data_IF_529275889001
#
_entry.id   IF_529275889001
#
_cell.length_a   1.000
_cell.length_b   1.000
_cell.length_c   1.000
_cell.angle_alpha   90.00
_cell.angle_beta   90.00
_cell.angle_gamma   90.00
#
_symmetry.space_group_name_H-M   'P 1'
#
loop_
_entity.id
_entity.type
_entity.pdbx_description
1 polymer ?
#
# COMPACT_ATOMS: atom_id res chain seq x y z
N UNK A 1 41.05 55.65 3.42
CA UNK A 1 42.40 56.29 2.37
C UNK A 1 42.38 55.18 1.63
N UNK A 2 42.44 56.02 0.53
CA UNK A 2 42.57 55.51 -1.04
C UNK A 2 41.64 55.01 -1.61
N UNK A 3 41.02 54.60 -2.39
CA UNK A 3 41.34 55.79 -3.70
C UNK A 3 41.97 54.33 -4.77
N UNK A 4 41.72 54.47 -5.61
CA UNK A 4 41.75 54.79 -7.12
C UNK A 4 41.59 53.46 -7.75
N UNK A 5 40.46 53.63 -9.08
CA UNK A 5 40.79 54.06 -10.46
C UNK A 5 40.94 52.80 -11.56
N UNK A 6 39.96 52.90 -12.68
CA UNK A 6 40.16 53.21 -14.05
C UNK A 6 40.14 51.35 -14.72
N UNK A 7 40.14 51.25 -15.50
CA UNK A 7 39.46 51.88 -16.89
C UNK A 7 38.59 50.52 -17.62
N UNK A 8 37.82 50.97 -18.79
CA UNK A 8 37.24 50.17 -19.60
C UNK A 8 38.08 49.61 -20.38
N UNK A 9 37.94 48.78 -20.93
CA UNK A 9 37.80 48.58 -22.78
C UNK A 9 36.57 47.90 -23.14
N UNK A 10 36.32 48.55 -24.86
CA UNK A 10 35.42 48.69 -25.25
C UNK A 10 35.46 46.93 -26.04
N UNK A 11 33.75 47.13 -26.48
CA UNK A 11 33.57 45.73 -27.30
C UNK A 11 33.97 44.86 -28.20
N UNK A 12 33.50 43.58 -28.50
CA UNK A 12 33.34 42.99 -29.09
C UNK A 12 31.83 42.11 -29.38
N UNK A 13 30.88 42.90 -30.49
CA UNK A 13 29.76 42.05 -30.35
C UNK A 13 30.74 40.33 -30.97
N UNK A 14 29.27 39.52 -30.65
CA UNK A 14 29.36 38.09 -30.93
C UNK A 14 28.14 38.07 -31.11
N UNK A 15 27.51 38.21 -32.90
CA UNK A 15 26.28 37.34 -33.22
C UNK A 15 26.36 36.22 -32.91
N UNK A 16 26.01 35.47 -31.89
CA UNK A 16 25.14 34.18 -31.89
C UNK A 16 24.29 33.93 -32.66
N UNK A 17 24.05 33.39 -33.94
CA UNK A 17 23.25 32.86 -34.71
C UNK A 17 22.87 31.76 -33.70
N UNK A 18 21.47 31.96 -33.06
CA UNK A 18 20.62 30.75 -32.46
C UNK A 18 20.03 29.87 -33.75
N UNK A 19 20.70 29.11 -34.24
CA UNK A 19 20.02 27.89 -34.44
C UNK A 19 19.13 26.98 -33.83
N UNK A 20 17.81 27.27 -34.16
CA UNK A 20 16.49 26.65 -33.54
C UNK A 20 16.78 25.31 -33.92
N UNK A 21 17.75 24.33 -32.46
CA UNK A 21 17.31 23.04 -33.24
C UNK A 21 16.20 22.56 -32.96
N UNK A 22 15.08 22.25 -33.49
CA UNK A 22 13.94 21.68 -33.51
C UNK A 22 13.93 20.24 -33.03
N UNK A 23 13.95 20.06 -31.61
CA UNK A 23 13.76 18.73 -31.68
C UNK A 23 12.50 18.10 -31.71
N UNK A 24 12.54 17.00 -32.73
CA UNK A 24 11.83 15.99 -33.50
C UNK A 24 10.84 15.36 -32.53
N UNK A 25 10.12 14.95 -31.71
CA UNK A 25 8.70 14.30 -31.39
C UNK A 25 8.90 13.24 -29.90
N UNK A 26 8.85 14.27 -28.87
CA UNK A 26 8.69 14.08 -27.42
C UNK A 26 6.87 13.81 -27.23
N UNK A 27 6.92 12.56 -28.16
CA UNK A 27 5.44 11.96 -27.68
C UNK A 27 5.74 11.56 -26.37
N UNK A 28 4.89 12.27 -25.61
CA UNK A 28 4.82 12.24 -24.10
C UNK A 28 4.02 11.32 -24.14
N UNK A 29 4.56 10.03 -23.02
CA UNK A 29 3.61 8.70 -22.95
C UNK A 29 2.12 9.46 -22.22
N UNK A 30 1.08 9.17 -22.92
CA UNK A 30 -0.03 9.50 -22.49
C UNK A 30 -0.12 8.37 -21.09
N UNK A 31 -0.24 8.64 -19.99
CA UNK A 31 -0.48 8.52 -18.36
C UNK A 31 -1.72 8.27 -18.49
N UNK A 32 -2.26 7.15 -18.97
CA UNK A 32 -3.53 6.73 -18.48
C UNK A 32 -3.88 6.56 -16.80
N UNK A 33 -4.34 7.31 -16.72
CA UNK A 33 -5.24 7.33 -15.06
C UNK A 33 -5.76 6.03 -14.78
N UNK A 34 -4.97 5.39 -13.79
CA UNK A 34 -6.16 3.85 -13.51
C UNK A 34 -7.74 4.92 -13.44
N UNK A 35 -8.72 3.90 -14.06
CA UNK A 35 -10.28 3.99 -13.59
C UNK A 35 -10.47 3.68 -12.61
N UNK A 36 -10.58 4.94 -11.87
CA UNK A 36 -11.10 4.47 -10.84
C UNK A 36 -12.52 4.30 -10.81
N UNK A 37 -12.11 2.50 -10.83
CA UNK A 37 -13.85 2.00 -10.51
C UNK A 37 -14.50 2.38 -9.61
N UNK A 38 -15.45 2.85 -9.66
CA UNK A 38 -16.77 3.23 -8.46
C UNK A 38 -16.59 2.02 -7.61
N UNK A 39 -16.21 2.09 -6.21
CA UNK A 39 -16.17 0.82 -5.74
C UNK A 39 -17.38 0.82 -4.85
N UNK A 40 -18.09 -0.39 -5.18
CA UNK A 40 -20.00 -1.08 -4.78
C UNK A 40 -19.57 -0.88 -3.01
N UNK A 41 -20.41 -0.59 -3.04
CA UNK A 41 -20.67 -0.62 -1.35
C UNK A 41 -20.26 -2.01 -0.52
N UNK A 42 -19.84 -1.95 -0.09
CA UNK A 42 -19.45 -2.94 0.69
C UNK A 42 -20.73 -3.70 1.23
N UNK A 43 -20.81 -4.99 1.41
CA UNK A 43 -22.33 -5.55 1.68
C UNK A 43 -22.39 -5.71 3.24
N UNK A 44 -23.26 -5.70 3.84
CA UNK A 44 -23.54 -6.62 4.98
C UNK A 44 -22.91 -8.10 5.16
N UNK A 45 -23.37 -8.83 4.16
CA UNK A 45 -23.29 -10.08 4.05
C UNK A 45 -22.00 -10.69 4.12
N UNK A 46 -21.04 -10.03 3.23
CA UNK A 46 -19.60 -9.85 3.19
C UNK A 46 -18.88 -9.09 4.73
N UNK A 47 -19.16 -8.48 5.48
CA UNK A 47 -18.42 -8.21 6.49
C UNK A 47 -19.42 -9.34 7.66
N UNK A 48 -20.30 -9.88 7.83
CA UNK A 48 -20.55 -10.86 8.32
C UNK A 48 -19.87 -12.25 8.26
N UNK A 49 -19.63 -12.48 7.17
CA UNK A 49 -19.00 -13.79 6.76
C UNK A 49 -17.50 -13.37 7.27
N UNK A 50 -17.12 -12.35 6.80
CA UNK A 50 -15.48 -11.95 7.51
C UNK A 50 -15.45 -11.93 9.15
N UNK A 51 -16.46 -11.63 9.63
CA UNK A 51 -16.39 -11.52 10.87
C UNK A 51 -16.23 -13.30 11.38
N UNK A 52 -16.80 -13.97 10.87
CA UNK A 52 -17.25 -15.42 11.13
C UNK A 52 -15.44 -16.07 11.11
N UNK A 53 -15.27 -15.43 10.09
CA UNK A 53 -13.92 -16.21 9.29
C UNK A 53 -12.66 -15.50 10.49
N UNK A 54 -13.24 -14.16 10.71
CA UNK A 54 -12.02 -13.52 11.96
C UNK A 54 -11.73 -14.35 13.47
N UNK A 55 -13.46 -14.41 13.60
CA UNK A 55 -13.22 -15.10 14.79
C UNK A 55 -12.84 -16.46 15.42
N UNK A 56 -12.67 -17.16 13.81
CA UNK A 56 -12.34 -18.73 14.18
C UNK A 56 -10.78 -18.55 14.04
N UNK A 57 -9.80 -17.68 12.88
CA UNK A 57 -8.60 -18.27 12.60
C UNK A 57 -8.07 -16.70 13.17
N UNK A 58 -8.22 -16.25 13.31
CA UNK A 58 -7.56 -14.81 13.80
C UNK A 58 -7.56 -14.24 15.15
N UNK A 59 -8.67 -14.15 15.24
CA UNK A 59 -9.17 -13.43 16.91
C UNK A 59 -8.01 -14.12 18.25
N UNK A 60 -7.67 -15.15 18.19
CA UNK A 60 -7.04 -15.73 19.64
C UNK A 60 -5.55 -14.77 19.48
N UNK A 61 -5.41 -14.35 17.99
CA UNK A 61 -3.86 -13.67 18.17
C UNK A 61 -4.09 -12.13 18.22
N UNK A 62 -4.77 -11.84 17.65
CA UNK A 62 -5.25 -10.20 17.10
C UNK A 62 -6.58 -9.55 17.60
N UNK A 63 -7.23 -10.18 18.60
CA UNK A 63 -7.84 -10.19 19.42
C UNK A 63 -9.38 -9.39 19.25
N UNK A 64 -10.18 -9.19 19.97
CA UNK A 64 -11.72 -9.02 19.48
C UNK A 64 -12.08 -7.46 19.22
N UNK A 65 -10.78 -6.87 19.48
CA UNK A 65 -10.90 -5.06 19.03
C UNK A 65 -9.81 -4.93 18.33
N UNK A 66 -8.92 -5.91 17.82
CA UNK A 66 -8.00 -6.20 16.75
C UNK A 66 -6.85 -5.21 16.88
N UNK A 67 -6.66 -4.90 18.51
CA UNK A 67 -4.98 -4.57 19.10
C UNK A 67 -4.40 -5.42 19.55
N UNK A 68 -4.07 -6.83 19.40
CA UNK A 68 -3.32 -7.82 18.97
C UNK A 68 -2.77 -7.86 20.58
N UNK A 69 -1.37 -7.66 20.85
CA UNK A 69 -1.06 -8.47 21.84
C UNK A 69 0.66 -7.43 22.21
N UNK A 70 0.82 -6.80 22.87
CA UNK A 70 1.94 -5.87 22.55
C UNK A 70 3.23 -6.92 22.50
N UNK A 71 4.15 -6.77 21.33
CA UNK A 71 5.50 -7.22 21.39
C UNK A 71 5.11 -8.80 21.11
N UNK A 72 4.34 -9.10 20.68
CA UNK A 72 3.36 -10.44 20.68
C UNK A 72 3.02 -10.58 19.49
N UNK A 73 2.09 -9.95 19.06
CA UNK A 73 0.89 -9.95 17.84
C UNK A 73 0.55 -8.41 17.70
N UNK A 74 0.76 -7.82 16.43
CA UNK A 74 0.93 -6.69 15.88
C UNK A 74 -0.74 -6.46 15.76
N UNK A 75 -1.21 -4.71 15.96
CA UNK A 75 -2.37 -4.36 16.03
C UNK A 75 -2.72 -4.19 14.92
N UNK A 76 -4.04 -4.62 14.54
CA UNK A 76 -4.60 -4.47 13.17
C UNK A 76 -5.53 -3.10 13.11
N UNK A 77 -5.38 -2.17 13.71
CA UNK A 77 -6.04 -1.02 14.21
C UNK A 77 -5.30 -0.13 13.19
N UNK A 78 -5.62 0.56 12.08
CA UNK A 78 -5.47 1.97 11.74
C UNK A 78 -3.55 1.34 11.12
N UNK A 79 -3.41 0.58 11.13
CA UNK A 79 -1.66 0.63 10.68
C UNK A 79 -1.83 0.39 9.27
N UNK A 80 -0.50 0.35 8.69
CA UNK A 80 -0.12 0.45 6.92
C UNK A 80 0.15 -0.72 6.66
N UNK A 81 0.10 -1.95 7.31
CA UNK A 81 -0.22 -3.09 7.01
C UNK A 81 -1.63 -3.49 6.46
N UNK A 82 -2.45 -3.25 7.24
CA UNK A 82 -3.61 -2.99 7.11
C UNK A 82 -4.71 -2.06 5.70
N UNK A 83 -4.20 -0.98 6.16
CA UNK A 83 -4.56 0.14 4.86
C UNK A 83 -4.11 0.30 3.75
N UNK A 84 -2.48 -0.14 3.78
CA UNK A 84 -1.87 0.04 2.45
C UNK A 84 -1.81 -0.85 1.48
N UNK A 85 -0.90 -1.08 0.83
CA UNK A 85 -0.83 -2.36 -0.41
C UNK A 85 -1.80 -3.48 -0.46
N UNK A 86 -3.01 -3.67 -1.15
CA UNK A 86 -3.74 -5.16 -1.29
C UNK A 86 -2.90 -6.24 -1.33
N UNK A 87 -2.04 -6.37 -1.91
CA UNK A 87 -1.17 -7.53 -2.54
C UNK A 87 -0.36 -7.86 -1.75
N UNK A 88 0.02 -7.22 -0.47
CA UNK A 88 1.45 -7.13 0.33
C UNK A 88 0.41 -7.88 1.57
N UNK A 89 -0.54 -7.60 1.74
CA UNK A 89 -1.99 -7.87 2.88
C UNK A 89 -2.63 -9.26 2.48
N UNK A 90 -2.45 -9.49 1.26
CA UNK A 90 -3.32 -11.14 0.88
C UNK A 90 -2.19 -11.87 1.05
N UNK A 91 -1.06 -11.69 0.75
CA UNK A 91 0.50 -12.49 0.63
C UNK A 91 0.86 -12.48 2.11
N UNK A 92 0.84 -11.74 3.06
CA UNK A 92 0.59 -12.33 4.45
C UNK A 92 -0.03 -12.84 5.31
N UNK A 93 -1.72 -13.08 4.57
CA UNK A 93 -2.24 -14.13 5.07
C UNK A 93 -2.52 -15.16 4.15
N UNK A 94 -2.00 -15.73 3.13
CA UNK A 94 -1.94 -16.54 2.34
C UNK A 94 -0.43 -17.60 2.99
N UNK A 95 0.62 -16.92 2.81
CA UNK A 95 2.05 -17.36 2.87
C UNK A 95 2.05 -17.37 4.81
N UNK A 96 1.70 -16.41 5.58
CA UNK A 96 2.29 -16.36 6.72
C UNK A 96 3.09 -15.15 6.71
N UNK A 97 3.75 -14.64 8.05
CA UNK A 97 4.67 -14.02 7.95
C UNK A 97 6.05 -13.79 9.40
N UNK A 98 6.68 -14.66 9.01
CA UNK A 98 8.18 -14.53 10.24
C UNK A 98 9.25 -13.60 10.64
N UNK A 99 8.98 -12.52 9.50
CA UNK A 99 9.96 -11.19 9.64
C UNK A 99 9.73 -10.27 10.48
N UNK A 100 10.23 -9.91 11.23
CA UNK A 100 9.98 -8.99 12.13
C UNK A 100 9.46 -7.68 11.79
N UNK A 101 8.61 -6.75 12.22
CA UNK A 101 7.53 -5.72 12.14
C UNK A 101 8.17 -4.57 13.34
N UNK A 102 7.93 -3.57 12.90
CA UNK A 102 8.33 -2.16 13.85
C UNK A 102 6.86 -1.80 13.39
N UNK A 103 5.45 -1.68 14.27
CA UNK A 103 4.23 -0.97 14.21
C UNK A 103 3.77 0.31 15.29
N UNK A 104 4.16 1.63 14.77
CA UNK A 104 4.27 2.69 15.86
C UNK A 104 5.39 1.52 17.36
N UNK A 105 6.47 2.23 16.77
CA UNK A 105 7.74 2.37 17.58
C UNK A 105 7.52 0.96 18.43
N UNK A 106 6.88 0.04 18.78
CA UNK A 106 6.74 -1.34 18.97
C UNK A 106 7.66 -2.50 18.04
N UNK A 107 7.68 -3.08 18.29
CA UNK A 107 8.82 -4.68 17.49
C UNK A 107 7.49 -5.61 17.88
N UNK A 108 7.21 -6.72 16.59
CA UNK A 108 6.59 -7.69 16.75
C UNK A 108 7.57 -8.39 15.99
N UNK A 109 7.68 -9.68 16.59
CA UNK A 109 8.53 -11.22 16.04
C UNK A 109 7.62 -12.32 16.07
N UNK A 110 6.80 -12.55 16.81
CA UNK A 110 5.83 -13.52 16.46
C UNK A 110 5.07 -14.05 15.06
N UNK A 111 5.88 -15.17 14.99
CA UNK A 111 5.48 -16.10 13.33
C UNK A 111 3.81 -15.90 13.00
N UNK A 112 3.28 -15.20 12.29
CA UNK A 112 1.70 -15.80 11.91
C UNK A 112 1.40 -16.62 10.81
N UNK A 113 1.00 -17.73 11.34
CA UNK A 113 0.89 -19.02 10.25
C UNK A 113 0.47 -18.41 9.00
N UNK A 114 0.41 -19.26 8.21
CA UNK A 114 -0.28 -19.53 6.67
C UNK A 114 -1.66 -19.63 6.44
N UNK A 115 -2.59 -18.61 5.94
CA UNK A 115 -4.11 -19.34 5.79
C UNK A 115 -3.84 -19.61 4.38
N UNK A 116 -3.27 -20.16 3.48
CA UNK A 116 -3.20 -20.71 2.24
C UNK A 116 -4.78 -21.51 2.21
N UNK A 117 -5.20 -22.09 3.21
CA UNK A 117 -5.96 -23.58 2.94
C UNK A 117 -7.74 -22.78 2.87
N UNK A 118 -7.55 -21.01 3.35
CA UNK A 118 -8.98 -20.75 3.01
C UNK A 118 -9.04 -20.17 1.26
N UNK A 119 -10.39 -20.48 0.66
CA UNK A 119 -11.18 -20.17 -0.44
C UNK A 119 -10.92 -18.39 -0.94
N UNK A 120 -10.38 -18.58 -1.99
CA UNK A 120 -10.47 -16.77 -2.41
C UNK A 120 -11.44 -15.65 -2.15
N UNK A 121 -12.57 -16.33 -1.71
CA UNK A 121 -13.81 -15.41 -1.29
C UNK A 121 -13.68 -15.67 0.10
N UNK A 122 -13.11 -16.59 1.13
CA UNK A 122 -12.97 -16.53 2.54
C UNK A 122 -12.09 -15.08 3.16
N UNK A 123 -10.72 -15.37 2.01
CA UNK A 123 -9.78 -14.06 2.02
C UNK A 123 -10.04 -12.92 1.99
N UNK A 124 -11.12 -12.58 0.70
CA UNK A 124 -11.76 -11.47 0.39
C UNK A 124 -12.23 -10.87 1.75
N UNK A 125 -13.18 -11.81 2.17
CA UNK A 125 -14.02 -10.96 2.87
C UNK A 125 -13.69 -11.19 4.63
N UNK A 126 -12.69 -11.32 4.89
CA UNK A 126 -12.08 -11.59 6.10
C UNK A 126 -10.85 -10.16 6.29
N UNK A 127 -10.46 -9.83 4.76
CA UNK A 127 -9.45 -8.71 4.64
C UNK A 127 -10.65 -7.33 4.80
N UNK A 128 -11.69 -7.89 4.02
CA UNK A 128 -12.64 -6.88 3.95
C UNK A 128 -13.10 -6.17 5.35
N UNK A 129 -13.70 -6.94 6.03
CA UNK A 129 -13.72 -7.14 7.27
C UNK A 129 -12.86 -6.21 8.26
N UNK A 130 -11.37 -6.66 7.94
CA UNK A 130 -10.77 -6.02 8.65
C UNK A 130 -10.26 -5.05 8.90
N UNK A 131 -10.17 -4.41 7.18
CA UNK A 131 -9.79 -3.15 6.83
C UNK A 131 -11.46 -2.25 6.53
N UNK A 132 -12.59 -2.54 7.47
CA UNK A 132 -13.63 -1.71 7.55
C UNK A 132 -14.33 -1.79 9.05
N UNK A 133 -13.16 -2.65 10.23
CA UNK A 133 -13.52 -3.04 11.55
C UNK A 133 -12.75 -2.21 12.34
N UNK A 134 -12.39 -2.40 13.45
CA UNK A 134 -11.60 -2.02 14.11
C UNK A 134 -11.15 -0.22 14.05
N UNK A 135 -11.87 0.50 13.88
CA UNK A 135 -11.69 2.31 13.59
C UNK A 135 -11.67 2.05 12.13
N UNK A 136 -10.76 0.68 11.15
CA UNK A 136 -10.47 1.01 9.91
C UNK A 136 -11.77 1.23 8.55
N UNK A 137 -11.07 2.43 8.04
CA UNK A 137 -12.02 2.59 6.59
C UNK A 137 -11.32 2.57 5.10
N UNK A 138 -11.18 1.47 4.75
CA UNK A 138 -10.58 1.79 3.14
C UNK A 138 -11.31 1.00 2.04
N UNK A 139 -10.88 0.59 1.12
CA UNK A 139 -11.49 -0.44 0.01
C UNK A 139 -11.53 -1.61 0.16
N UNK A 140 -12.53 -1.92 0.20
CA UNK A 140 -12.76 -4.12 -0.17
C UNK A 140 -11.29 -4.48 -1.08
N UNK A 141 -11.21 -5.67 -0.39
CA UNK A 141 -10.59 -6.65 -0.98
C UNK A 141 -11.40 -7.52 -2.10
N UNK A 142 -11.21 -7.58 -3.62
CA UNK A 142 -12.18 -8.98 -3.88
C UNK A 142 -11.13 -9.95 -4.58
N UNK A 143 -12.56 -11.09 -4.17
CA UNK A 143 -11.82 -12.23 -4.47
C UNK A 143 -10.86 -12.65 -5.30
N UNK A 144 -11.17 -11.86 -7.15
CA UNK A 144 -10.19 -11.84 -8.05
C UNK A 144 -8.88 -11.27 -7.83
N UNK A 145 -8.45 -10.27 -6.80
CA UNK A 145 -7.36 -9.65 -6.01
C UNK A 145 -6.57 -10.98 -5.65
N UNK A 146 -7.45 -11.80 -4.48
CA UNK A 146 -6.60 -12.78 -3.99
C UNK A 146 -6.81 -13.70 -5.13
N UNK A 147 -7.17 -14.21 -5.93
CA UNK A 147 -7.10 -15.18 -7.09
C UNK A 147 -5.86 -14.66 -7.74
N UNK A 148 -5.37 -13.31 -7.80
CA UNK A 148 -4.20 -12.77 -8.97
C UNK A 148 -3.03 -13.05 -8.08
N UNK A 149 -3.28 -12.99 -6.93
CA UNK A 149 -2.03 -12.93 -5.60
C UNK A 149 -1.56 -14.51 -5.81
N UNK A 150 -2.28 -15.35 -5.36
CA UNK A 150 -2.29 -16.66 -5.21
C UNK A 150 -1.84 -17.38 -6.59
N UNK A 151 -2.21 -17.21 -7.49
CA UNK A 151 -1.62 -17.25 -8.72
C UNK A 151 0.20 -17.06 -8.80
N UNK A 152 0.55 -16.00 -8.58
CA UNK A 152 1.77 -15.82 -8.25
C UNK A 152 2.67 -16.23 -7.46
N UNK A 153 2.20 -17.29 -6.16
CA UNK A 153 3.10 -17.62 -4.82
C UNK A 153 3.52 -19.17 -5.57
N UNK A 154 2.88 -19.64 -6.34
CA UNK A 154 3.19 -21.44 -7.21
C UNK A 154 4.73 -21.28 -7.42
#
# INVERSE_FOLDING_TARGET
MKRLFFAGVAGIGLFFLSASYRNPDQTKPKQTKPAQTKQAAISKKTLADGKKIYDTYCLVCHQADGGGVPRLNPPLQKTEFVLGDKTRLINIVLKGMSEEVEIDGEVYDNNMSAHAFLTDQQVSDVLTYVRNNFTNKASAVTPAEVKAVRAKLK
#
